data_IF_707500272666
#
_entry.id   IF_707500272666
#
_cell.length_a   1.000
_cell.length_b   1.000
_cell.length_c   1.000
_cell.angle_alpha   90.00
_cell.angle_beta   90.00
_cell.angle_gamma   90.00
#
_symmetry.space_group_name_H-M   'P 1'
#
loop_
_entity.id
_entity.type
_entity.pdbx_description
1 polymer ?
#
# COMPACT_ATOMS: atom_id res chain seq x y z
N UNK A 1 24.22 26.56 -32.61
CA UNK A 1 24.89 25.85 -31.16
C UNK A 1 24.20 26.21 -30.04
N UNK A 2 22.54 26.60 -30.56
CA UNK A 2 21.36 26.90 -29.21
C UNK A 2 20.76 25.46 -28.64
N UNK A 3 20.67 24.98 -30.01
CA UNK A 3 19.64 23.77 -29.46
C UNK A 3 20.42 22.42 -28.60
N UNK A 4 21.10 22.00 -28.91
CA UNK A 4 21.83 21.10 -28.49
C UNK A 4 21.85 21.29 -26.58
N UNK A 5 22.85 22.40 -26.39
CA UNK A 5 22.68 22.90 -24.93
C UNK A 5 21.35 22.81 -24.22
N UNK A 6 20.20 23.46 -25.56
CA UNK A 6 18.88 23.13 -24.52
C UNK A 6 18.24 22.02 -24.36
N UNK A 7 18.96 21.10 -24.90
CA UNK A 7 18.25 19.90 -25.19
C UNK A 7 19.04 19.26 -23.72
N UNK A 8 20.47 19.43 -23.54
CA UNK A 8 21.56 18.74 -22.32
C UNK A 8 20.92 19.54 -21.06
N UNK A 9 20.46 20.86 -20.83
CA UNK A 9 19.81 21.28 -19.89
C UNK A 9 18.13 20.54 -19.40
N UNK A 10 17.85 20.24 -20.52
CA UNK A 10 16.49 20.01 -20.50
C UNK A 10 16.74 18.09 -19.74
N UNK A 11 18.30 17.52 -20.02
CA UNK A 11 18.10 16.15 -19.61
C UNK A 11 18.92 16.45 -18.63
N UNK A 12 19.10 17.37 -18.17
CA UNK A 12 19.88 17.18 -16.41
C UNK A 12 18.93 17.75 -15.86
N UNK A 13 18.18 18.44 -16.06
CA UNK A 13 17.14 19.01 -15.35
C UNK A 13 16.09 17.63 -15.00
N UNK A 14 16.17 16.98 -16.16
CA UNK A 14 15.13 15.82 -15.62
C UNK A 14 15.90 14.37 -14.83
N UNK A 15 17.00 14.34 -15.50
CA UNK A 15 17.86 13.76 -13.72
C UNK A 15 18.02 14.37 -12.95
N UNK A 16 17.72 15.46 -12.57
CA UNK A 16 17.77 16.19 -11.44
C UNK A 16 16.50 15.88 -11.04
N UNK A 17 15.22 15.72 -10.97
CA UNK A 17 13.56 15.57 -11.34
C UNK A 17 13.66 14.05 -10.71
N UNK A 18 14.28 13.03 -11.30
CA UNK A 18 14.54 11.72 -11.36
C UNK A 18 15.66 11.99 -10.29
N UNK A 19 16.18 12.16 -9.86
CA UNK A 19 17.27 11.83 -8.71
C UNK A 19 17.11 12.55 -7.63
N UNK A 20 15.95 13.87 -7.52
CA UNK A 20 15.43 14.14 -6.40
C UNK A 20 15.12 13.10 -5.35
N UNK A 21 15.76 12.39 -4.50
CA UNK A 21 15.44 11.65 -3.21
C UNK A 21 14.90 12.12 -2.30
N UNK A 22 13.47 11.33 -2.75
CA UNK A 22 11.87 11.40 -2.07
C UNK A 22 11.40 11.22 -2.89
N UNK A 23 11.42 9.73 -3.53
CA UNK A 23 10.75 8.72 -3.94
C UNK A 23 10.11 8.59 -2.04
N UNK A 24 9.30 8.95 -1.11
CA UNK A 24 9.11 8.93 0.08
C UNK A 24 9.39 7.48 0.61
N UNK A 25 10.99 7.08 1.36
CA UNK A 25 11.03 5.94 1.54
C UNK A 25 10.11 4.68 1.86
N UNK A 26 9.21 4.01 1.27
CA UNK A 26 8.14 3.41 1.11
C UNK A 26 8.69 1.89 2.00
N UNK A 27 9.02 2.54 3.55
CA UNK A 27 9.24 1.32 4.25
C UNK A 27 8.41 0.67 4.87
N UNK A 28 8.06 -0.26 4.35
CA UNK A 28 6.72 -0.87 4.74
C UNK A 28 7.69 -1.45 5.88
N UNK A 29 6.98 -0.86 7.52
CA UNK A 29 7.45 -1.47 8.48
C UNK A 29 7.12 -2.30 9.14
N UNK A 30 6.63 -3.26 8.34
CA UNK A 30 5.44 -4.36 9.20
C UNK A 30 5.51 -4.70 10.07
N UNK A 31 4.96 -3.48 11.30
CA UNK A 31 5.06 -3.53 12.57
C UNK A 31 3.74 -4.80 12.72
N UNK A 32 3.00 -5.06 12.00
CA UNK A 32 1.70 -6.04 12.13
C UNK A 32 2.02 -7.48 12.08
N UNK A 33 3.85 -7.66 11.86
CA UNK A 33 4.39 -8.70 12.15
C UNK A 33 5.63 -8.90 13.06
N UNK A 34 5.71 -7.78 13.85
CA UNK A 34 6.40 -7.45 14.84
C UNK A 34 5.76 -7.17 16.20
N UNK A 35 6.20 -8.58 17.32
CA UNK A 35 5.57 -8.18 18.27
C UNK A 35 6.71 -8.46 19.41
N UNK A 36 6.99 -7.39 20.25
CA UNK A 36 7.89 -7.78 21.87
C UNK A 36 7.45 -7.97 23.11
N UNK A 37 6.26 -8.59 22.85
CA UNK A 37 5.66 -8.83 24.43
C UNK A 37 5.31 -10.96 24.25
N UNK A 38 5.84 -11.47 23.55
CA UNK A 38 5.26 -12.53 22.78
C UNK A 38 6.68 -13.61 22.98
N UNK A 39 6.81 -14.60 23.95
CA UNK A 39 8.01 -15.07 23.97
C UNK A 39 8.13 -16.62 23.62
N UNK A 40 6.99 -17.12 22.66
CA UNK A 40 6.88 -18.67 22.10
C UNK A 40 6.57 -18.99 20.78
N UNK A 41 7.09 -19.95 21.01
CA UNK A 41 7.06 -21.42 19.37
C UNK A 41 6.80 -20.85 18.41
N UNK A 42 6.18 -19.98 17.76
CA UNK A 42 5.96 -19.10 16.50
C UNK A 42 6.29 -18.26 16.61
N UNK A 43 7.67 -17.23 16.91
CA UNK A 43 8.05 -16.10 17.16
C UNK A 43 7.42 -14.81 16.58
N UNK A 44 6.51 -14.16 16.47
CA UNK A 44 6.46 -12.54 15.87
C UNK A 44 7.68 -12.31 15.78
N UNK A 45 8.49 -11.21 14.91
CA UNK A 45 9.66 -10.79 14.37
C UNK A 45 9.76 -10.11 16.19
N UNK A 46 10.93 -10.25 16.66
CA UNK A 46 11.55 -9.15 17.89
C UNK A 46 11.53 -7.52 16.90
N UNK A 47 11.61 -6.91 17.73
CA UNK A 47 11.62 -5.16 16.77
C UNK A 47 12.95 -5.17 16.48
N UNK A 48 14.45 -6.20 16.67
CA UNK A 48 15.53 -6.08 16.44
C UNK A 48 15.34 -6.25 15.01
N UNK A 49 14.32 -6.82 14.01
CA UNK A 49 14.85 -7.34 12.98
C UNK A 49 14.03 -5.96 11.90
N UNK A 50 13.49 -5.07 12.65
CA UNK A 50 13.43 -3.71 11.86
C UNK A 50 14.28 -2.88 11.36
N UNK A 51 14.42 -1.98 9.90
CA UNK A 51 15.42 -1.17 10.36
C UNK A 51 15.58 -0.13 11.04
N UNK A 52 16.78 0.97 11.33
CA UNK A 52 16.80 2.03 11.87
C UNK A 52 15.65 3.00 11.73
N UNK A 53 15.23 2.90 10.88
CA UNK A 53 14.23 4.36 10.51
C UNK A 53 13.10 3.33 10.86
N UNK A 54 12.70 1.69 10.90
CA UNK A 54 10.93 1.22 11.66
C UNK A 54 11.35 1.34 12.97
N UNK A 55 12.62 1.48 13.30
CA UNK A 55 12.98 1.21 15.03
C UNK A 55 12.40 2.29 15.53
N UNK A 56 12.77 4.06 14.64
CA UNK A 56 12.26 4.96 15.39
C UNK A 56 10.59 5.81 15.20
N UNK A 57 10.09 4.80 14.11
CA UNK A 57 8.67 4.57 14.56
C UNK A 57 8.15 3.47 15.34
N UNK A 58 8.57 2.82 15.39
CA UNK A 58 8.17 1.38 16.07
C UNK A 58 8.70 2.14 18.04
N UNK A 59 9.81 3.03 18.72
CA UNK A 59 9.25 3.45 19.69
C UNK A 59 8.28 4.51 19.78
N UNK A 60 7.74 4.86 18.62
CA UNK A 60 6.65 6.24 19.32
C UNK A 60 5.34 5.32 18.88
N UNK A 61 4.58 5.12 20.91
CA UNK A 61 3.24 4.49 20.56
C UNK A 61 2.26 4.87 19.57
N UNK A 62 1.83 6.20 19.21
CA UNK A 62 1.27 6.40 18.81
C UNK A 62 1.45 6.16 17.11
N UNK A 63 2.45 6.56 16.69
CA UNK A 63 3.00 6.61 15.25
C UNK A 63 3.08 5.51 14.54
N UNK A 64 3.90 4.06 15.39
CA UNK A 64 3.42 2.76 15.06
C UNK A 64 1.82 2.14 15.99
N UNK A 65 1.33 2.51 16.57
CA UNK A 65 -0.69 2.42 16.28
C UNK A 65 -1.25 2.80 14.81
N UNK A 66 -0.95 3.93 14.18
CA UNK A 66 -0.88 4.21 13.09
C UNK A 66 -0.54 3.14 11.91
N UNK A 67 0.61 3.08 11.66
CA UNK A 67 0.78 2.14 11.36
C UNK A 67 0.21 0.46 11.04
N UNK A 68 0.40 0.27 12.01
CA UNK A 68 -0.64 -1.11 12.59
C UNK A 68 -2.23 -1.19 12.06
N UNK A 69 -2.28 0.14 12.13
CA UNK A 69 -3.73 0.23 11.18
C UNK A 69 -4.03 0.28 10.06
N UNK A 70 -2.78 0.75 9.54
CA UNK A 70 -2.84 0.92 7.56
C UNK A 70 -2.47 -0.45 7.36
N UNK A 71 -1.65 -0.79 7.71
CA UNK A 71 -1.36 -2.45 7.61
C UNK A 71 -2.90 -3.31 7.88
N UNK A 72 -3.48 -3.22 8.60
CA UNK A 72 -4.61 -4.11 8.72
C UNK A 72 -5.68 -3.38 7.89
N UNK A 73 -5.80 -2.24 7.46
CA UNK A 73 -6.54 -1.80 6.60
C UNK A 73 -6.21 -2.36 4.97
N UNK A 74 -5.09 -1.97 4.69
CA UNK A 74 -4.04 -2.70 3.55
C UNK A 74 -4.86 -4.33 3.48
N UNK A 75 -4.34 -5.15 4.39
CA UNK A 75 -4.44 -6.80 3.99
C UNK A 75 -6.32 -6.87 4.16
N UNK A 76 -6.98 -6.22 4.39
CA UNK A 76 -8.02 -6.48 4.18
C UNK A 76 -8.90 -5.63 3.05
N UNK A 77 -8.39 -4.71 2.21
CA UNK A 77 -8.32 -4.72 0.74
C UNK A 77 -7.79 -5.59 -0.15
N UNK A 78 -6.48 -5.91 0.34
CA UNK A 78 -5.84 -7.35 -0.49
C UNK A 78 -6.81 -8.75 -0.25
N UNK A 79 -7.07 -9.03 0.61
CA UNK A 79 -8.11 -9.99 0.78
C UNK A 79 -9.92 -10.26 0.13
N UNK A 80 -10.03 -8.70 0.11
CA UNK A 80 -11.37 -7.75 -0.59
C UNK A 80 -11.17 -8.41 -1.75
N UNK A 81 -9.82 -7.90 -2.98
CA UNK A 81 -10.01 -7.97 -4.08
C UNK A 81 -9.34 -9.18 -4.50
N UNK A 82 -8.61 -9.81 -3.60
CA UNK A 82 -8.40 -11.44 -3.84
C UNK A 82 -9.83 -12.14 -3.99
N UNK A 83 -10.80 -12.25 -3.06
CA UNK A 83 -11.96 -12.60 -2.93
C UNK A 83 -13.02 -12.36 -4.25
N UNK A 84 -12.96 -10.88 -4.72
CA UNK A 84 -13.95 -10.44 -5.60
C UNK A 84 -13.40 -11.48 -7.39
N UNK A 85 -11.78 -11.19 -7.21
CA UNK A 85 -11.17 -11.96 -8.03
C UNK A 85 -11.83 -14.22 -8.56
N UNK A 86 -11.21 -14.19 -7.43
CA UNK A 86 -11.69 -15.26 -7.03
C UNK A 86 -13.42 -16.06 -7.50
N UNK A 87 -14.19 -15.03 -7.02
CA UNK A 87 -15.55 -15.10 -7.31
C UNK A 87 -15.39 -14.94 -8.63
N UNK A 88 -14.93 -13.92 -9.24
CA UNK A 88 -14.94 -13.65 -10.70
C UNK A 88 -14.86 -14.58 -11.78
N UNK A 89 -13.64 -15.24 -11.54
CA UNK A 89 -12.91 -16.24 -12.75
C UNK A 89 -13.59 -17.58 -11.97
N UNK A 90 -14.46 -17.73 -10.95
CA UNK A 90 -14.75 -19.08 -10.64
C UNK A 90 -13.95 -19.56 -9.78
N UNK A 91 -12.45 -19.58 -10.01
CA UNK A 91 -11.34 -20.58 -9.34
C UNK A 91 -11.21 -20.02 -7.33
N UNK A 92 -10.61 -21.10 -7.14
CA UNK A 92 -10.19 -21.03 -5.58
C UNK A 92 -9.51 -19.77 -5.53
N UNK A 93 -8.97 -19.25 -4.63
CA UNK A 93 -8.25 -18.07 -3.79
C UNK A 93 -7.15 -19.16 -4.28
N UNK A 94 -6.17 -18.35 -4.63
CA UNK A 94 -4.82 -18.72 -4.62
C UNK A 94 -4.61 -20.15 -5.43
N UNK A 95 -4.93 -20.50 -6.26
CA UNK A 95 -5.09 -21.82 -6.95
C UNK A 95 -4.11 -21.96 -7.80
N UNK A 96 -3.16 -22.52 -8.17
CA UNK A 96 -1.86 -22.72 -9.24
C UNK A 96 -1.14 -21.45 -9.11
N UNK A 97 -0.79 -20.35 -7.96
CA UNK A 97 -0.46 -19.09 -7.81
C UNK A 97 -0.28 -17.98 -8.97
N UNK A 98 -1.51 -18.45 -10.09
CA UNK A 98 -2.11 -17.36 -11.11
C UNK A 98 -3.47 -16.55 -10.82
N UNK A 99 -2.95 -15.66 -10.20
CA UNK A 99 -4.02 -14.89 -10.68
C UNK A 99 -3.61 -13.83 -11.48
N UNK A 100 -4.96 -14.50 -12.02
CA UNK A 100 -5.21 -13.58 -13.28
C UNK A 100 -5.71 -12.64 -13.01
N UNK A 101 -4.39 -11.69 -12.75
CA UNK A 101 -4.65 -9.74 -12.68
C UNK A 101 -5.27 -9.46 -13.56
N UNK A 102 -6.74 -9.54 -13.87
CA UNK A 102 -7.46 -8.65 -14.50
C UNK A 102 -7.40 -7.41 -14.44
N UNK A 103 -6.46 -6.66 -14.60
CA UNK A 103 -6.16 -5.53 -14.27
C UNK A 103 -6.80 -4.50 -14.80
N UNK A 104 -7.63 -4.08 -15.83
CA UNK A 104 -8.86 -3.54 -16.26
C UNK A 104 -10.11 -3.80 -14.96
N UNK A 105 -10.22 -4.67 -14.25
CA UNK A 105 -11.56 -4.64 -13.36
C UNK A 105 -10.35 -4.46 -11.54
N UNK A 106 -9.16 -4.36 -11.34
CA UNK A 106 -9.08 -3.59 -10.69
C UNK A 106 -9.07 -1.99 -10.84
N UNK A 107 -8.72 -1.76 -12.09
CA UNK A 107 -8.65 -0.41 -12.13
C UNK A 107 -10.10 0.49 -12.05
N UNK A 108 -11.28 -0.50 -12.39
CA UNK A 108 -12.64 0.01 -12.08
C UNK A 108 -12.71 0.58 -10.52
N UNK A 109 -11.96 -0.39 -9.36
CA UNK A 109 -12.30 0.07 -8.17
C UNK A 109 -11.19 1.28 -7.86
N UNK A 110 -9.88 1.01 -8.44
CA UNK A 110 -8.51 2.11 -7.88
C UNK A 110 -9.64 3.76 -8.59
N UNK A 111 -10.42 3.57 -9.29
CA UNK A 111 -10.54 4.71 -10.26
C UNK A 111 -11.75 5.26 -9.32
N UNK A 112 -12.42 4.50 -7.77
CA UNK A 112 -13.48 5.01 -7.33
C UNK A 112 -12.62 5.55 -6.20
N UNK A 113 -11.95 5.46 -5.99
CA UNK A 113 -10.94 6.07 -4.55
C UNK A 113 -9.86 7.02 -4.97
N UNK A 114 -9.55 8.15 -4.91
CA UNK A 114 -8.27 8.95 -5.15
C UNK A 114 -7.40 8.75 -3.91
N UNK A 115 -6.01 7.85 -4.22
CA UNK A 115 -4.99 7.89 -3.22
C UNK A 115 -3.85 9.35 -3.55
N UNK A 116 -4.26 9.93 -4.61
CA UNK A 116 -3.11 10.96 -5.18
C UNK A 116 -2.88 11.89 -4.33
N UNK A 117 -4.34 12.43 -3.47
CA UNK A 117 -4.53 13.60 -2.38
C UNK A 117 -4.19 13.05 -1.19
N UNK A 118 -3.45 11.53 -0.87
CA UNK A 118 -2.79 11.12 0.25
C UNK A 118 -1.48 11.31 -0.09
N UNK A 119 -0.58 10.90 -1.20
CA UNK A 119 0.38 11.18 -1.19
C UNK A 119 1.22 12.75 -1.63
N UNK A 120 -0.03 13.71 -1.67
CA UNK A 120 0.25 15.18 -1.36
C UNK A 120 0.27 15.62 0.11
N UNK A 121 0.22 14.65 0.72
CA UNK A 121 -0.07 15.11 2.52
C UNK A 121 1.58 15.49 2.90
N UNK A 122 1.97 16.05 3.59
CA UNK A 122 3.30 16.47 3.88
C UNK A 122 3.61 16.30 4.97
N UNK A 123 2.64 15.51 5.77
CA UNK A 123 2.62 15.05 7.41
C UNK A 123 2.70 13.72 7.56
N UNK A 124 2.90 12.73 7.71
CA UNK A 124 3.02 11.71 8.31
C UNK A 124 1.71 11.16 8.51
N UNK A 125 1.32 11.57 9.86
CA UNK A 125 0.03 11.57 10.40
C UNK A 125 -1.15 11.32 9.84
N UNK A 126 -1.17 12.48 9.24
CA UNK A 126 -1.94 12.88 7.98
C UNK A 126 -2.37 11.98 6.72
N UNK A 127 -0.70 11.83 6.11
CA UNK A 127 -0.66 11.21 4.85
C UNK A 127 -1.48 9.58 5.68
N UNK A 128 -1.21 9.07 6.79
CA UNK A 128 -1.18 7.77 7.16
C UNK A 128 -3.04 7.46 7.52
N UNK A 129 -3.39 8.64 7.84
CA UNK A 129 -5.32 8.50 8.07
C UNK A 129 -5.77 8.46 7.11
N UNK A 130 -4.70 9.10 6.26
CA UNK A 130 -5.71 9.17 4.54
C UNK A 130 -5.96 7.79 4.12
N UNK A 131 -4.17 7.40 3.91
CA UNK A 131 -4.63 6.58 3.17
C UNK A 131 -5.47 5.02 3.98
N UNK A 132 -5.28 5.37 5.41
CA UNK A 132 -6.54 4.19 6.04
C UNK A 132 -8.01 4.63 5.57
N UNK A 133 -8.09 5.79 5.35
CA UNK A 133 -9.50 6.41 5.13
C UNK A 133 -9.88 5.81 3.68
N UNK A 134 -9.33 6.01 2.76
CA UNK A 134 -9.36 5.33 1.29
C UNK A 134 -9.02 4.20 1.24
N UNK A 135 -8.03 3.50 1.82
CA UNK A 135 -8.60 1.52 1.85
C UNK A 135 -9.65 1.00 2.39
N UNK A 136 -10.10 1.65 3.83
CA UNK A 136 -11.49 1.07 4.04
C UNK A 136 -12.61 1.34 3.22
N UNK A 137 -12.37 3.02 2.55
CA UNK A 137 -13.12 3.05 1.43
C UNK A 137 -14.04 1.76 0.44
N UNK A 138 -12.41 1.53 0.01
CA UNK A 138 -12.15 1.15 -1.34
C UNK A 138 -12.60 -0.61 -1.23
N UNK A 139 -12.27 -1.31 0.13
CA UNK A 139 -12.53 -1.94 0.76
C UNK A 139 -14.02 -2.45 1.01
N UNK A 140 -15.00 -1.40 1.15
CA UNK A 140 -16.25 -1.51 1.08
C UNK A 140 -16.77 -1.83 0.20
N UNK A 141 -16.53 -0.74 -1.33
CA UNK A 141 -17.28 -0.75 -2.30
C UNK A 141 -16.82 -2.18 -2.94
N UNK A 142 -16.03 -2.79 -2.57
CA UNK A 142 -14.84 -4.12 -3.14
C UNK A 142 -16.18 -4.95 -2.84
N UNK A 143 -16.36 -5.50 -1.21
CA UNK A 143 -17.52 -5.88 -0.61
C UNK A 143 -18.88 -5.99 -0.87
N UNK A 144 -19.07 -4.88 -1.54
CA UNK A 144 -20.37 -4.45 -2.15
C UNK A 144 -20.24 -5.80 -3.36
N UNK A 145 -19.72 -5.32 -4.24
CA UNK A 145 -19.44 -5.96 -5.50
C UNK A 145 -19.15 -7.50 -5.75
N UNK A 146 -18.64 -7.78 -4.41
CA UNK A 146 -19.05 -9.45 -3.84
C UNK A 146 -20.10 -9.52 -3.70
N UNK A 147 -21.21 -8.84 -2.55
CA UNK A 147 -22.35 -9.79 -2.19
C UNK A 147 -23.27 -9.63 -3.55
N UNK A 148 -23.02 -8.47 -4.73
CA UNK A 148 -24.07 -8.66 -5.61
C UNK A 148 -24.15 -9.67 -6.66
N UNK A 149 -25.02 -10.37 -7.08
CA UNK A 149 -25.30 -11.74 -8.20
C UNK A 149 -24.18 -11.08 -9.26
N UNK A 150 -23.36 -11.84 -9.95
CA UNK A 150 -22.55 -11.74 -10.87
C UNK A 150 -24.05 -11.46 -12.17
N UNK A 151 -23.77 -10.51 -12.73
CA UNK A 151 -24.42 -10.12 -14.10
C UNK A 151 -23.71 -10.96 -15.32
N UNK A 152 -23.90 -11.51 -15.75
CA UNK A 152 -23.76 -12.46 -16.86
C UNK A 152 -23.30 -11.56 -18.28
#
# INVERSE_FOLDING_TARGET
MKICSLILILFVMRSLAVNIHETPPFDTCDFDLIDDTLTEYYSPMTSDFLSEECLRYWKNPYLRGLYKKEAQAFRAFTLAIQTYEAKKSGKKVCENNEYALNLIERQKFYNQVDFSLCYMKTDQVSFLNCLIEKRTALTKIINKAISQPLSN
#
